data_IF_889647715422
#
_entry.id   IF_889647715422
#
_cell.length_a   1.000
_cell.length_b   1.000
_cell.length_c   1.000
_cell.angle_alpha   90.00
_cell.angle_beta   90.00
_cell.angle_gamma   90.00
#
_symmetry.space_group_name_H-M   'P 1'
#
loop_
_entity.id
_entity.type
_entity.pdbx_description
1 polymer ?
#
# COMPACT_ATOMS: atom_id res chain seq x y z
N UNK A 1 6.54 -11.20 21.09
CA UNK A 1 5.81 -11.20 21.90
C UNK A 1 4.85 -11.48 20.95
N UNK A 2 4.18 -11.86 21.52
CA UNK A 2 3.25 -12.05 21.12
C UNK A 2 3.08 -11.30 20.76
N UNK A 3 2.06 -11.26 19.89
CA UNK A 3 1.51 -10.64 19.35
C UNK A 3 2.11 -9.30 18.42
N UNK A 4 3.60 -9.82 18.38
CA UNK A 4 4.13 -8.99 17.51
C UNK A 4 3.79 -8.65 16.09
N UNK A 5 4.08 -7.74 15.73
CA UNK A 5 3.65 -7.65 13.90
C UNK A 5 4.77 -7.81 13.21
N UNK A 6 5.45 -8.53 12.46
CA UNK A 6 5.88 -8.80 11.01
C UNK A 6 6.88 -7.18 10.96
N UNK A 7 8.06 -7.15 10.96
CA UNK A 7 8.62 -5.54 10.84
C UNK A 7 9.15 -5.35 9.23
N UNK A 8 8.39 -4.58 8.92
CA UNK A 8 8.54 -3.88 7.41
C UNK A 8 9.08 -2.80 7.07
N UNK A 9 10.15 -2.88 6.47
CA UNK A 9 11.29 -1.97 6.41
C UNK A 9 10.47 -0.94 5.60
N UNK A 10 10.33 -1.04 4.04
CA UNK A 10 9.74 -0.47 3.47
C UNK A 10 8.30 0.43 4.03
N UNK A 11 7.94 1.38 3.02
CA UNK A 11 6.72 2.30 3.78
C UNK A 11 5.74 1.90 2.55
N UNK A 12 4.27 1.28 3.40
CA UNK A 12 3.53 0.72 2.12
C UNK A 12 2.37 1.78 1.83
N UNK A 13 1.81 2.12 1.00
CA UNK A 13 1.33 2.97 0.26
C UNK A 13 -0.17 2.32 -0.35
N UNK A 14 -1.03 2.77 0.44
CA UNK A 14 -2.69 2.03 0.23
C UNK A 14 -3.40 3.31 -0.11
N UNK A 15 -4.61 2.76 -0.59
CA UNK A 15 -5.26 3.20 -1.02
C UNK A 15 -6.65 4.51 -0.04
N UNK A 16 -6.85 3.48 0.95
CA UNK A 16 -7.97 4.42 1.66
C UNK A 16 -7.11 4.30 3.52
N UNK A 17 -8.12 5.25 4.56
CA UNK A 17 -7.80 5.00 5.77
C UNK A 17 -8.23 3.37 6.24
N UNK A 18 -8.71 2.84 5.80
CA UNK A 18 -9.43 1.65 6.72
C UNK A 18 -8.13 0.70 6.65
N UNK A 19 -7.37 1.01 5.25
CA UNK A 19 -6.56 0.08 4.98
C UNK A 19 -5.50 0.11 5.70
N UNK A 20 -4.94 1.32 6.45
CA UNK A 20 -4.11 1.77 7.40
C UNK A 20 -4.63 1.15 8.37
N UNK A 21 -5.46 0.97 9.35
CA UNK A 21 -5.98 -0.09 10.26
C UNK A 21 -5.46 -1.43 10.02
N UNK A 22 -6.44 -1.81 8.74
CA UNK A 22 -5.73 -3.29 8.62
C UNK A 22 -4.70 -3.52 8.24
N UNK A 23 -3.48 -2.85 7.91
CA UNK A 23 -2.31 -3.41 7.42
C UNK A 23 -1.89 -3.26 8.65
N UNK A 24 -2.04 -1.91 9.89
CA UNK A 24 -1.21 -2.39 10.93
C UNK A 24 -1.71 -3.18 11.98
N UNK A 25 -3.01 -4.10 11.77
CA UNK A 25 -2.83 -4.99 12.56
C UNK A 25 -2.03 -6.57 12.09
N UNK A 26 -1.42 -5.96 10.97
CA UNK A 26 -0.78 -7.80 10.52
C UNK A 26 0.83 -6.90 10.81
N UNK A 27 1.08 -5.74 9.91
CA UNK A 27 2.62 -5.48 9.96
C UNK A 27 2.86 -4.46 10.50
N UNK A 28 3.91 -3.97 10.87
CA UNK A 28 4.75 -3.02 11.70
C UNK A 28 5.74 -1.63 10.61
N UNK A 29 4.76 -1.15 10.23
CA UNK A 29 5.39 -0.41 9.06
C UNK A 29 4.81 1.12 8.70
N UNK A 30 5.82 1.74 7.95
CA UNK A 30 5.05 3.40 8.07
C UNK A 30 4.39 3.00 6.79
N UNK A 31 2.75 3.70 6.49
CA UNK A 31 1.64 3.95 5.59
C UNK A 31 1.72 5.17 5.15
N UNK A 32 1.24 5.11 4.50
CA UNK A 32 1.17 6.60 3.58
C UNK A 32 -0.33 6.36 2.40
N UNK A 33 -1.60 6.84 3.16
CA UNK A 33 -2.80 6.63 2.49
C UNK A 33 -2.60 7.78 1.17
N UNK A 34 -3.53 7.35 -0.02
CA UNK A 34 -3.76 8.41 -1.12
C UNK A 34 -5.11 8.87 -0.58
N UNK A 35 -6.04 8.15 -0.29
CA UNK A 35 -7.33 8.53 0.14
C UNK A 35 -7.94 8.86 -1.14
N UNK A 36 -9.30 8.87 -0.86
CA UNK A 36 -9.81 9.26 -1.96
C UNK A 36 -9.90 10.21 -3.33
N UNK A 37 -9.14 11.23 -3.08
CA UNK A 37 -9.29 12.22 -3.90
C UNK A 37 -7.95 11.85 -5.00
N UNK A 38 -7.73 10.75 -4.78
CA UNK A 38 -6.81 10.87 -5.97
C UNK A 38 -5.56 11.47 -5.69
N UNK A 39 -4.62 10.79 -6.47
CA UNK A 39 -3.20 11.36 -5.95
C UNK A 39 -2.78 12.18 -6.64
N UNK A 40 -2.10 13.31 -5.77
CA UNK A 40 -1.64 14.82 -6.47
C UNK A 40 -0.03 15.24 -5.77
N UNK A 41 0.28 15.99 -6.90
CA UNK A 41 1.85 16.26 -6.56
C UNK A 41 2.24 16.06 -5.33
N UNK A 42 1.71 16.59 -4.25
CA UNK A 42 2.61 16.29 -2.84
C UNK A 42 2.56 15.03 -2.21
N UNK A 43 1.15 13.61 -2.83
CA UNK A 43 1.46 12.40 -2.21
C UNK A 43 2.61 12.04 -3.13
N UNK A 44 2.15 12.01 -4.41
CA UNK A 44 3.95 11.75 -4.70
C UNK A 44 5.27 12.15 -4.42
N UNK A 45 5.22 13.25 -4.00
CA UNK A 45 6.60 13.70 -3.72
C UNK A 45 6.76 12.70 -2.12
N UNK A 46 6.21 12.98 -1.50
CA UNK A 46 6.17 11.86 -0.51
C UNK A 46 6.34 10.90 -0.20
N UNK A 47 6.01 9.99 -1.70
CA UNK A 47 6.06 8.48 -2.35
C UNK A 47 7.70 8.55 -2.34
N UNK A 48 8.17 9.31 -3.54
CA UNK A 48 9.52 9.32 -4.02
C UNK A 48 10.09 9.48 -2.54
N UNK A 49 10.21 10.40 -1.71
CA UNK A 49 10.89 10.73 -0.71
C UNK A 49 10.92 9.44 0.14
N UNK A 50 10.25 8.40 0.29
CA UNK A 50 10.04 7.33 1.22
C UNK A 50 10.83 6.16 0.14
N UNK A 51 10.66 6.12 -1.01
CA UNK A 51 11.50 5.22 -2.13
C UNK A 51 12.94 5.55 -1.86
N UNK A 52 13.00 6.43 -1.47
CA UNK A 52 14.58 6.95 -1.36
C UNK A 52 15.26 6.63 -0.33
N UNK A 53 13.97 6.87 0.71
CA UNK A 53 14.90 6.29 1.95
C UNK A 53 14.60 5.00 2.62
N UNK A 54 13.31 4.36 2.19
CA UNK A 54 13.00 2.80 2.69
C UNK A 54 12.56 1.93 1.61
N UNK A 55 12.08 2.78 0.17
CA UNK A 55 11.33 1.44 -0.37
C UNK A 55 10.43 1.48 -0.36
N UNK A 56 9.64 1.54 -1.30
CA UNK A 56 8.07 1.85 -1.15
C UNK A 56 7.25 0.77 -1.75
N UNK A 57 6.25 0.04 -0.85
CA UNK A 57 5.39 -1.46 -1.24
C UNK A 57 3.74 -0.97 -1.77
N UNK A 58 3.23 -0.59 -2.87
CA UNK A 58 2.03 -0.63 -3.29
C UNK A 58 0.96 -1.38 -2.96
N UNK A 59 0.28 -1.31 -2.01
CA UNK A 59 -0.75 -2.32 -2.04
C UNK A 59 -2.58 -2.20 -2.01
N UNK A 60 -2.64 -2.65 -2.82
CA UNK A 60 -4.15 -2.42 -3.01
C UNK A 60 -5.00 -3.65 -3.05
N UNK A 61 -6.29 -3.31 -3.08
CA UNK A 61 -7.16 -4.87 -3.45
C UNK A 61 -7.14 -4.78 -5.37
N UNK A 62 -7.03 -5.87 -5.35
CA UNK A 62 -6.22 -6.57 -7.03
C UNK A 62 -8.07 -5.77 -7.97
N UNK A 63 -8.55 -4.76 -8.17
CA UNK A 63 -9.29 -4.17 -8.88
C UNK A 63 -9.34 -3.36 -9.49
N UNK A 64 -10.15 -2.27 -10.40
CA UNK A 64 -9.60 -1.21 -11.12
C UNK A 64 -9.63 0.09 -10.72
N UNK A 65 -9.72 0.37 -9.22
CA UNK A 65 -9.05 1.43 -8.87
C UNK A 65 -7.87 1.14 -8.23
N UNK A 66 -7.72 -0.17 -7.67
CA UNK A 66 -6.37 -0.36 -7.07
C UNK A 66 -5.15 -0.55 -8.49
N UNK A 67 -5.52 -0.78 -9.57
CA UNK A 67 -4.81 -0.92 -10.53
C UNK A 67 -4.26 0.48 -11.33
N UNK A 68 -5.30 1.80 -11.30
CA UNK A 68 -5.14 2.97 -11.53
C UNK A 68 -4.63 3.61 -10.52
N UNK A 69 -4.25 3.49 -9.04
CA UNK A 69 -3.25 3.92 -8.23
C UNK A 69 -2.04 3.70 -8.65
N UNK A 70 -1.62 2.23 -8.58
CA UNK A 70 -0.20 1.69 -9.34
C UNK A 70 0.31 2.21 -10.43
N UNK A 71 -0.41 2.23 -11.25
CA UNK A 71 -0.48 2.93 -12.97
C UNK A 71 0.65 4.18 -12.01
N UNK A 72 -0.54 5.22 -11.56
CA UNK A 72 -0.11 6.55 -11.62
C UNK A 72 1.45 6.72 -10.61
N UNK A 73 1.38 5.62 -9.68
CA UNK A 73 2.58 5.88 -8.75
C UNK A 73 3.53 5.27 -9.49
N UNK A 74 3.21 4.14 -10.29
CA UNK A 74 4.56 3.49 -10.93
C UNK A 74 5.45 4.63 -12.02
N UNK A 75 4.51 5.72 -12.57
CA UNK A 75 4.67 5.91 -13.33
C UNK A 75 5.70 7.41 -13.05
N UNK A 76 5.65 7.69 -11.74
CA UNK A 76 6.14 8.45 -11.31
C UNK A 76 7.09 8.60 -10.44
N UNK A 77 6.89 7.27 -9.80
CA UNK A 77 8.33 6.55 -8.54
C UNK A 77 8.60 5.41 -8.79
N UNK A 78 10.30 5.81 -9.54
CA UNK A 78 10.62 4.36 -10.22
C UNK A 78 11.26 3.06 -8.90
N UNK A 79 10.74 2.06 -9.17
CA UNK A 79 11.47 1.18 -8.49
C UNK A 79 10.15 0.67 -7.35
N UNK A 80 8.97 0.67 -7.26
CA UNK A 80 8.36 0.63 -5.80
C UNK A 80 7.91 -1.26 -6.59
N UNK A 81 7.56 -1.59 -5.34
CA UNK A 81 7.44 -2.39 -5.18
C UNK A 81 5.44 -2.73 -5.01
N UNK A 82 5.10 -4.21 -5.34
CA UNK A 82 3.71 -4.28 -5.78
C UNK A 82 3.24 -5.42 -5.04
N UNK A 83 2.41 -5.55 -4.23
CA UNK A 83 1.38 -6.09 -3.77
C UNK A 83 0.34 -5.98 -3.63
N UNK A 84 -0.74 -7.16 -3.38
CA UNK A 84 -2.23 -7.17 -3.46
C UNK A 84 -2.89 -7.80 -2.48
N UNK A 85 -3.67 -7.02 -1.84
CA UNK A 85 -4.41 -7.65 -0.69
C UNK A 85 -5.23 -9.21 -0.70
N UNK A 86 -5.57 -9.86 -0.47
CA UNK A 86 -6.02 -10.97 -0.52
C UNK A 86 -7.73 -10.90 -0.62
N UNK A 87 -8.34 -11.71 -1.32
CA UNK A 87 -9.40 -11.38 -1.01
C UNK A 87 -10.16 -12.20 -0.59
N UNK A 88 -10.31 -11.96 0.48
CA UNK A 88 -11.15 -13.51 1.12
C UNK A 88 -12.38 -13.39 1.11
N UNK A 89 -13.10 -13.00 0.50
CA UNK A 89 -14.25 -13.92 -0.17
C UNK A 89 -13.88 -14.98 -0.98
N UNK A 90 -13.05 -14.42 -1.98
CA UNK A 90 -12.32 -15.69 -2.40
C UNK A 90 -12.24 -16.99 -2.01
N UNK A 91 -11.13 -16.78 -1.14
CA UNK A 91 -10.87 -17.85 -0.56
C UNK A 91 -11.49 -18.78 0.31
N UNK A 92 -12.51 -18.21 0.60
CA UNK A 92 -13.38 -18.62 0.99
C UNK A 92 -14.81 -19.65 0.33
N UNK A 93 -14.72 -19.20 -0.65
CA UNK A 93 -15.80 -19.62 -1.96
C UNK A 93 -14.84 -21.14 -1.79
N UNK A 94 -13.66 -21.08 -2.02
CA UNK A 94 -12.91 -22.35 -2.30
C UNK A 94 -13.21 -23.27 -1.28
N UNK A 95 -13.70 -23.00 -0.33
CA UNK A 95 -13.80 -23.85 0.75
C UNK A 95 -14.80 -25.07 0.24
#
# INVERSE_FOLDING_TARGET
MKGRNNLIKEVIVVEGRDDITAVKKAVDAEIIATSGFGINAKIIERIREAQKRKGVIVLTDPDFAGEKIRSIISKRVKGVKHAYIAQEAGLKDGD
#
